data_IF_688563092370
#
_entry.id   IF_688563092370
#
_cell.length_a   1.000
_cell.length_b   1.000
_cell.length_c   1.000
_cell.angle_alpha   90.00
_cell.angle_beta   90.00
_cell.angle_gamma   90.00
#
_symmetry.space_group_name_H-M   'P 1'
#
loop_
_entity.id
_entity.type
_entity.pdbx_description
1 polymer ?
#
# COMPACT_ATOMS: atom_id res chain seq x y z
N UNK A 1 0.14 -22.74 6.52
CA UNK A 1 -0.84 -21.80 6.24
C UNK A 1 -0.40 -20.78 5.16
N UNK A 2 -1.12 -19.38 4.79
CA UNK A 2 -0.64 -18.73 3.54
C UNK A 2 0.48 -17.56 4.43
N UNK A 3 1.02 -16.80 4.01
CA UNK A 3 1.71 -15.95 3.98
C UNK A 3 0.88 -14.79 4.77
N UNK A 4 1.08 -13.95 5.81
CA UNK A 4 0.27 -12.81 6.25
C UNK A 4 0.46 -11.82 5.48
N UNK A 5 -0.16 -11.70 3.93
CA UNK A 5 -0.21 -10.68 3.33
C UNK A 5 -1.33 -10.20 3.36
N UNK A 6 -1.57 -8.50 4.06
CA UNK A 6 -2.77 -8.40 4.38
C UNK A 6 -2.66 -6.65 3.89
N UNK A 7 -3.57 -5.88 3.74
CA UNK A 7 -4.54 -4.97 3.34
C UNK A 7 -5.52 -4.46 4.57
N UNK A 8 -5.51 -3.13 5.46
CA UNK A 8 -6.61 -2.63 6.10
C UNK A 8 -7.19 -1.60 5.27
N UNK A 9 -8.09 -1.38 4.65
CA UNK A 9 -8.75 -0.26 3.62
C UNK A 9 -9.63 0.04 4.50
N UNK A 10 -9.62 1.72 4.59
CA UNK A 10 -10.98 2.48 4.87
C UNK A 10 -12.09 2.96 3.84
N UNK A 11 -12.94 1.96 3.56
CA UNK A 11 -14.46 1.89 3.03
C UNK A 11 -15.23 3.13 3.21
N UNK A 12 -15.57 3.70 4.21
CA UNK A 12 -16.30 5.02 4.60
C UNK A 12 -15.89 5.97 4.23
N UNK A 13 -14.43 6.99 4.03
CA UNK A 13 -14.36 8.19 3.97
C UNK A 13 -13.64 8.49 2.12
N UNK A 14 -13.82 9.34 2.06
CA UNK A 14 -13.73 9.56 0.82
C UNK A 14 -12.36 11.34 1.17
N UNK A 15 -11.31 11.12 0.15
CA UNK A 15 -10.40 11.81 0.26
C UNK A 15 -9.99 12.42 -1.53
N UNK A 16 -9.67 12.99 -1.87
CA UNK A 16 -8.92 13.90 -3.12
C UNK A 16 -7.75 13.11 -3.53
N UNK A 17 -6.75 12.42 -4.81
CA UNK A 17 -5.47 12.39 -4.59
C UNK A 17 -5.02 13.29 -4.97
N UNK A 18 -4.04 13.48 -3.75
CA UNK A 18 -2.82 14.49 -3.87
C UNK A 18 -1.81 14.17 -4.64
N UNK A 19 -1.23 15.32 -5.27
CA UNK A 19 0.65 15.10 -5.60
C UNK A 19 1.38 14.99 -4.70
N UNK A 20 1.44 15.73 -3.47
CA UNK A 20 2.24 15.73 -2.68
C UNK A 20 2.42 14.52 -1.56
N UNK A 21 0.63 13.85 -1.60
CA UNK A 21 1.10 12.44 -0.86
C UNK A 21 1.80 11.06 -1.44
N UNK A 22 1.50 11.84 -2.65
CA UNK A 22 2.31 10.53 -3.64
C UNK A 22 3.63 9.53 -3.23
N UNK A 23 3.94 8.57 -3.12
CA UNK A 23 5.21 7.74 -2.65
C UNK A 23 5.83 7.46 -3.75
N UNK A 24 5.54 7.66 -5.11
CA UNK A 24 6.04 7.43 -6.15
C UNK A 24 6.60 8.31 -7.03
N UNK A 25 8.07 7.82 -7.28
CA UNK A 25 9.27 8.50 -7.95
C UNK A 25 8.81 9.48 -8.63
N UNK A 26 7.91 9.29 -9.99
CA UNK A 26 7.42 10.46 -11.19
C UNK A 26 6.58 11.30 -10.22
N UNK A 27 6.06 11.39 -9.20
CA UNK A 27 4.93 12.63 -8.52
C UNK A 27 4.00 12.83 -9.51
N UNK A 28 3.70 11.80 -10.26
CA UNK A 28 2.28 12.67 -10.38
C UNK A 28 1.49 11.05 -10.44
N UNK A 29 -0.11 11.70 -10.32
CA UNK A 29 -1.10 10.11 -10.71
C UNK A 29 -2.12 10.94 -12.07
N UNK A 30 -2.82 10.32 -12.77
CA UNK A 30 -3.94 10.09 -13.56
C UNK A 30 -5.28 10.66 -13.06
N UNK A 31 -4.94 10.01 -11.63
CA UNK A 31 -6.06 10.82 -10.58
C UNK A 31 -5.67 11.77 -9.77
N UNK A 32 -5.13 12.78 -9.88
CA UNK A 32 -4.59 13.49 -9.23
C UNK A 32 -5.99 14.48 -9.11
N UNK A 33 -6.30 14.92 -7.82
CA UNK A 33 -7.51 16.05 -8.13
C UNK A 33 -9.16 14.81 -7.64
N UNK A 34 -8.98 13.99 -8.21
CA UNK A 34 -9.92 12.97 -7.99
C UNK A 34 -10.57 12.74 -6.43
N UNK A 35 -12.00 12.14 -5.80
CA UNK A 35 -12.00 12.52 -4.54
C UNK A 35 -12.50 10.72 -4.98
N UNK A 36 -12.00 10.13 -3.94
CA UNK A 36 -11.69 8.39 -4.12
C UNK A 36 -12.04 7.74 -2.39
N UNK A 37 -12.71 6.58 -2.76
CA UNK A 37 -12.51 6.06 -1.66
C UNK A 37 -11.57 4.38 -1.68
N UNK A 38 -11.68 3.82 -0.77
CA UNK A 38 -10.61 2.59 -0.40
C UNK A 38 -9.21 2.57 -0.10
N UNK A 39 -8.87 3.69 0.70
CA UNK A 39 -7.83 3.95 1.03
C UNK A 39 -7.25 2.37 1.83
N UNK A 40 -5.59 3.05 1.83
CA UNK A 40 -4.56 1.69 2.64
C UNK A 40 -4.73 2.57 3.47
N UNK A 41 -4.80 1.93 4.61
CA UNK A 41 -4.32 2.60 6.30
C UNK A 41 -3.50 1.73 6.90
N UNK A 42 -3.46 0.49 6.60
CA UNK A 42 -1.79 -0.37 6.54
C UNK A 42 -1.85 -1.79 5.65
N UNK A 43 -0.45 -1.55 5.25
CA UNK A 43 -0.04 -2.87 4.90
C UNK A 43 0.78 -3.76 5.66
N UNK A 44 0.90 -5.07 5.23
CA UNK A 44 1.19 -6.42 6.06
C UNK A 44 1.70 -7.05 5.04
N UNK A 45 3.04 -7.45 5.44
CA UNK A 45 3.90 -8.72 4.15
C UNK A 45 4.50 -9.15 5.27
N UNK A 46 4.45 -10.86 4.47
CA UNK A 46 5.02 -11.68 5.92
C UNK A 46 4.55 -11.56 6.95
N UNK A 47 3.55 -10.97 7.55
CA UNK A 47 2.92 -10.65 9.10
C UNK A 47 4.39 -9.53 9.72
N UNK A 48 4.60 -8.45 8.85
CA UNK A 48 5.06 -7.24 9.07
C UNK A 48 4.62 -6.39 8.97
N UNK A 49 4.31 -5.41 9.34
CA UNK A 49 3.67 -3.72 8.78
C UNK A 49 4.56 -3.19 8.10
N UNK A 50 4.41 -2.73 7.00
CA UNK A 50 5.73 -2.10 5.86
C UNK A 50 4.96 -1.29 5.69
N UNK A 51 3.70 -0.56 5.94
CA UNK A 51 2.90 0.47 5.56
C UNK A 51 1.52 0.74 6.56
N UNK A 52 1.73 2.45 7.02
CA UNK A 52 0.95 2.39 8.21
C UNK A 52 1.04 4.43 8.08
N UNK A 53 -0.35 4.47 8.29
CA UNK A 53 -0.93 6.22 7.86
C UNK A 53 -0.02 7.07 7.08
N UNK A 54 -0.08 6.63 5.88
CA UNK A 54 0.98 7.37 4.96
C UNK A 54 2.60 7.40 4.63
N UNK A 55 3.00 6.50 5.43
CA UNK A 55 4.66 6.12 5.47
C UNK A 55 4.93 4.97 5.52
N UNK A 56 6.18 4.63 4.93
CA UNK A 56 6.82 3.41 4.54
C UNK A 56 7.64 3.03 5.67
N UNK A 57 7.34 2.32 5.92
CA UNK A 57 8.39 1.43 7.20
C UNK A 57 9.76 1.04 6.43
N UNK A 58 10.63 1.12 6.17
CA UNK A 58 11.74 0.93 5.30
C UNK A 58 12.89 -0.18 5.74
N UNK A 59 12.87 -0.40 7.29
CA UNK A 59 13.33 -1.48 7.56
C UNK A 59 12.91 -3.07 7.25
N UNK A 60 11.73 -3.04 6.48
CA UNK A 60 10.74 -4.56 6.11
C UNK A 60 11.27 -4.69 4.41
N UNK A 61 11.91 -5.79 4.22
CA UNK A 61 11.77 -6.07 2.77
C UNK A 61 10.92 -7.14 2.82
N UNK A 62 10.37 -7.33 1.50
CA UNK A 62 9.61 -8.48 1.08
C UNK A 62 10.70 -9.75 0.96
N UNK A 63 10.56 -10.87 0.58
CA UNK A 63 11.04 -12.35 -0.04
C UNK A 63 10.57 -12.66 -1.23
N UNK A 64 11.50 -12.87 -1.72
CA UNK A 64 11.57 -13.81 -3.63
C UNK A 64 10.53 -14.87 -2.99
N UNK A 65 9.60 -14.91 -4.02
CA UNK A 65 8.48 -15.80 -4.79
C UNK A 65 9.59 -17.09 -4.83
N UNK A 66 8.77 -18.21 -5.23
CA UNK A 66 9.20 -19.54 -5.37
C UNK A 66 8.39 -19.85 -5.96
N UNK A 67 8.63 -20.63 -7.43
CA UNK A 67 7.44 -21.32 -7.43
C UNK A 67 7.92 -22.47 -8.30
N UNK A 68 7.09 -23.60 -7.90
CA UNK A 68 7.51 -24.89 -8.89
C UNK A 68 6.89 -25.24 -10.01
N UNK A 69 7.93 -26.20 -10.93
CA UNK A 69 7.55 -26.39 -12.23
C UNK A 69 6.84 -27.38 -12.11
N UNK A 70 5.74 -27.44 -12.98
CA UNK A 70 4.78 -28.34 -13.07
C UNK A 70 5.21 -29.78 -12.87
#
# INVERSE_FOLDING_TARGET
GYDADLVLVDLENYYPVLREELLTKCGWSPFEGWELTGWPESTIVGGKVVYESGRICSNVCGKALRFDAY
#
